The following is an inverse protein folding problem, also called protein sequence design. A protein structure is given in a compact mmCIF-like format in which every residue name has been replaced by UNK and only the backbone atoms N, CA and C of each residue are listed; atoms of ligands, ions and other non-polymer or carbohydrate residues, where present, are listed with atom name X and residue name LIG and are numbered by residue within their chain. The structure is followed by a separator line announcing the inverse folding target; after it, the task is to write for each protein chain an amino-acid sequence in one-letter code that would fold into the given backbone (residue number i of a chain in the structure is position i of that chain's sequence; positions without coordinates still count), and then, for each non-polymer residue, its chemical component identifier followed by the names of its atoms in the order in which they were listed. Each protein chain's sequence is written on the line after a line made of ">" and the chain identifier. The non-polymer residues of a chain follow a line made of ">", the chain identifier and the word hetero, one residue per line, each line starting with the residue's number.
data_IF_579467725524
#
_entry.id   IF_579467725524
#
_cell.length_a   1.000
_cell.length_b   1.000
_cell.length_c   1.000
_cell.angle_alpha   90.00
_cell.angle_beta   90.00
_cell.angle_gamma   90.00
#
_symmetry.space_group_name_H-M   'P 1'
#
loop_
_entity.id
_entity.type
_entity.pdbx_description
1 polymer ?
#
# COMPACT_ATOMS: atom_id res chain seq x y z
N UNK A 1 45.12 39.44 30.86
CA UNK A 1 44.39 37.98 30.87
C UNK A 1 43.87 38.02 29.68
N UNK A 2 43.94 38.58 28.62
CA UNK A 2 43.10 37.70 27.03
C UNK A 2 44.37 37.92 25.69
N UNK A 3 45.31 37.13 26.41
CA UNK A 3 46.54 36.54 25.23
C UNK A 3 47.15 34.90 25.82
N UNK A 4 46.17 34.51 26.12
CA UNK A 4 46.28 32.97 26.39
C UNK A 4 44.82 31.79 26.14
N UNK A 5 43.83 32.43 25.75
CA UNK A 5 42.90 31.72 25.39
C UNK A 5 42.68 31.57 24.05
N UNK A 6 43.59 32.77 23.11
CA UNK A 6 44.21 32.40 22.04
C UNK A 6 45.08 31.60 20.99
N UNK A 7 45.66 30.70 21.94
CA UNK A 7 47.15 30.13 21.85
C UNK A 7 46.77 28.71 22.06
N UNK A 8 45.43 28.25 22.63
CA UNK A 8 44.88 26.83 22.95
C UNK A 8 43.86 26.69 21.57
N UNK A 9 43.73 27.54 21.05
CA UNK A 9 42.42 27.55 19.56
C UNK A 9 43.51 27.16 18.35
N UNK A 10 44.91 27.60 18.55
CA UNK A 10 45.85 27.13 17.18
C UNK A 10 46.79 25.94 17.57
N UNK A 11 46.80 25.67 18.64
CA UNK A 11 47.36 23.74 18.56
C UNK A 11 46.09 23.03 18.21
N UNK A 12 45.32 22.78 18.37
CA UNK A 12 44.10 22.01 18.36
C UNK A 12 43.43 22.12 16.53
N UNK A 13 43.89 23.01 15.72
CA UNK A 13 43.66 22.92 14.02
C UNK A 13 44.90 22.34 13.21
N UNK A 14 45.94 21.82 13.73
CA UNK A 14 46.86 21.42 13.37
C UNK A 14 47.99 19.98 13.58
N UNK A 15 46.61 19.21 13.84
CA UNK A 15 46.66 17.27 14.36
C UNK A 15 45.93 16.75 13.42
N UNK A 16 45.25 17.27 12.28
CA UNK A 16 44.86 16.49 11.37
C UNK A 16 45.14 15.92 9.76
N UNK A 17 46.70 16.49 9.48
CA UNK A 17 46.93 16.32 8.18
C UNK A 17 48.42 15.36 8.86
N UNK A 18 48.24 13.90 8.71
CA UNK A 18 49.06 13.27 8.48
C UNK A 18 48.38 11.70 8.47
N UNK A 19 47.79 10.84 7.29
CA UNK A 19 47.96 9.83 7.19
C UNK A 19 47.37 9.29 5.56
N UNK A 20 48.32 10.27 4.90
CA UNK A 20 48.12 9.48 3.52
C UNK A 20 49.41 9.10 3.65
N UNK A 21 49.33 7.87 2.57
CA UNK A 21 50.51 6.60 1.77
C UNK A 21 51.17 5.52 2.95
N UNK A 22 50.55 4.63 2.52
CA UNK A 22 51.26 3.89 1.59
C UNK A 22 50.95 1.92 1.40
N UNK A 23 50.25 2.04 0.67
CA UNK A 23 50.86 0.55 -0.43
C UNK A 23 49.74 0.05 -1.70
N UNK A 24 50.69 0.40 -2.59
CA UNK A 24 50.15 -0.07 -3.70
C UNK A 24 50.72 -1.33 -4.04
N UNK A 25 50.61 -2.00 -5.58
CA UNK A 25 50.41 -3.31 -6.21
C UNK A 25 49.70 -4.55 -5.54
N UNK A 26 49.09 -5.35 -6.82
CA UNK A 26 49.37 -5.98 -7.80
C UNK A 26 48.17 -5.93 -8.57
N UNK A 27 48.55 -6.18 -10.14
CA UNK A 27 47.82 -6.88 -11.23
C UNK A 27 46.06 -6.74 -11.04
N UNK A 28 45.47 -6.96 -12.41
CA UNK A 28 46.20 -7.47 -13.93
C UNK A 28 44.85 -7.31 -15.12
N UNK A 29 45.72 -6.30 -16.17
CA UNK A 29 45.94 -7.19 -17.29
C UNK A 29 44.06 -6.64 -18.24
N UNK A 30 44.21 -5.44 -19.10
CA UNK A 30 43.92 -5.14 -20.77
C UNK A 30 44.41 -6.03 -21.44
N UNK A 31 43.50 -6.29 -22.61
CA UNK A 31 43.55 -6.43 -23.68
C UNK A 31 42.25 -6.64 -24.36
N UNK A 32 41.94 -5.90 -24.95
CA UNK A 32 41.63 -4.69 -26.32
C UNK A 32 41.20 -5.68 -27.37
N UNK A 33 40.48 -5.05 -28.27
CA UNK A 33 39.95 -5.00 -29.40
C UNK A 33 39.64 -6.59 -29.77
N UNK A 34 38.80 -7.03 -31.53
CA UNK A 34 38.22 -6.16 -32.02
C UNK A 34 37.26 -6.28 -32.89
N UNK A 35 35.93 -5.77 -33.41
CA UNK A 35 35.83 -5.42 -34.99
C UNK A 35 34.72 -6.93 -35.60
N UNK A 36 33.58 -6.65 -35.85
CA UNK A 36 33.25 -6.54 -37.16
C UNK A 36 32.63 -7.29 -37.75
N UNK A 37 31.44 -7.08 -37.86
CA UNK A 37 30.65 -7.28 -39.72
C UNK A 37 30.49 -8.99 -40.07
N UNK A 38 29.18 -8.46 -40.81
CA UNK A 38 28.54 -9.12 -42.01
C UNK A 38 28.27 -10.43 -42.08
N UNK A 39 27.02 -10.98 -42.70
CA UNK A 39 25.92 -10.24 -43.68
C UNK A 39 25.47 -12.04 -44.18
N UNK A 40 24.10 -11.87 -44.15
CA UNK A 40 22.93 -12.53 -45.52
C UNK A 40 23.34 -13.94 -45.92
N UNK A 41 21.45 -14.43 -45.91
CA UNK A 41 21.27 -15.18 -46.85
C UNK A 41 19.71 -15.55 -46.41
N UNK A 42 19.13 -14.21 -47.15
CA UNK A 42 18.11 -15.10 -48.47
C UNK A 42 17.72 -16.30 -48.54
N UNK A 43 16.80 -16.56 -48.59
CA UNK A 43 16.10 -16.49 -50.00
C UNK A 43 14.30 -16.71 -49.81
N UNK A 44 13.70 -16.21 -50.39
CA UNK A 44 11.91 -16.61 -51.56
C UNK A 44 11.34 -17.57 -50.88
N UNK A 45 9.68 -17.92 -51.16
CA UNK A 45 9.11 -17.00 -52.62
C UNK A 45 7.27 -16.92 -52.31
N UNK A 46 6.88 -16.28 -52.63
CA UNK A 46 5.73 -16.07 -53.35
C UNK A 46 4.41 -16.63 -53.19
N UNK A 47 3.39 -15.89 -53.16
CA UNK A 47 2.72 -15.41 -54.49
C UNK A 47 0.94 -15.19 -53.98
N UNK A 48 0.68 -14.08 -54.28
CA UNK A 48 -0.54 -13.57 -55.17
C UNK A 48 -1.78 -14.79 -54.98
N UNK A 49 -2.92 -14.62 -54.88
CA UNK A 49 -3.87 -13.70 -55.84
C UNK A 49 -5.13 -13.31 -55.43
N UNK A 50 -5.96 -12.47 -56.27
CA UNK A 50 -6.94 -11.50 -56.31
C UNK A 50 -7.88 -12.02 -56.75
N UNK A 51 -9.20 -11.53 -56.02
CA UNK A 51 -10.53 -11.54 -56.47
C UNK A 51 -11.53 -10.68 -55.45
N UNK A 52 -12.46 -9.75 -55.77
CA UNK A 52 -12.81 -8.63 -56.72
C UNK A 52 -15.18 -9.15 -56.64
N UNK A 53 -15.06 -8.22 -56.01
CA UNK A 53 -17.25 -8.18 -56.89
C UNK A 53 -17.87 -8.67 -55.87
N UNK A 54 -19.10 -8.37 -55.94
CA UNK A 54 -20.14 -7.47 -56.35
C UNK A 54 -20.87 -7.38 -55.06
N UNK A 55 -21.78 -6.08 -54.28
CA UNK A 55 -22.27 -5.33 -54.73
C UNK A 55 -24.01 -5.69 -54.61
N UNK A 56 -25.15 -4.91 -54.48
CA UNK A 56 -26.85 -4.87 -54.17
C UNK A 56 -27.43 -5.29 -53.54
N UNK A 57 -28.53 -4.85 -52.66
CA UNK A 57 -29.39 -3.89 -52.91
C UNK A 57 -30.55 -4.17 -52.06
N UNK A 58 -30.85 -3.45 -51.07
CA UNK A 58 -32.37 -2.28 -51.13
C UNK A 58 -33.33 -3.29 -50.71
N UNK A 59 -34.30 -2.50 -49.71
CA UNK A 59 -36.11 -2.28 -49.32
C UNK A 59 -36.31 -2.65 -47.97
N UNK A 60 -36.63 -1.39 -47.31
CA UNK A 60 -37.72 -0.79 -47.23
C UNK A 60 -38.82 -1.59 -46.24
N UNK A 61 -39.33 -0.29 -45.07
CA UNK A 61 -40.37 -0.32 -43.87
C UNK A 61 -41.82 -0.29 -45.11
N UNK A 62 -42.93 -0.47 -44.25
CA UNK A 62 -43.36 -0.11 -42.73
C UNK A 62 -44.45 -1.20 -42.26
N UNK A 63 -45.09 -0.51 -41.24
CA UNK A 63 -46.92 -0.29 -40.59
C UNK A 63 -47.68 -1.24 -40.00
N UNK A 64 -47.70 -0.61 -38.86
CA UNK A 64 -48.91 -0.84 -37.86
C UNK A 64 -49.20 -2.27 -37.41
N UNK A 65 -49.73 -2.89 -35.89
CA UNK A 65 -51.06 -1.62 -35.72
C UNK A 65 -51.23 -2.15 -33.83
N UNK A 66 -52.09 -1.23 -33.18
CA UNK A 66 -52.58 -1.06 -31.85
C UNK A 66 -52.94 -1.97 -30.77
N UNK A 67 -53.19 -2.14 -29.86
CA UNK A 67 -54.06 -2.93 -29.34
C UNK A 67 -54.19 -2.24 -27.78
N UNK A 68 -55.41 -1.34 -27.76
CA UNK A 68 -55.76 -0.86 -26.63
C UNK A 68 -56.58 -2.06 -25.47
N UNK A 69 -56.57 -2.24 -24.30
CA UNK A 69 -58.15 -1.98 -23.76
C UNK A 69 -57.81 -2.08 -22.34
N UNK A 70 -57.90 -1.40 -21.53
CA UNK A 70 -59.21 -1.03 -20.64
C UNK A 70 -59.79 -1.75 -18.91
N UNK A 71 -59.34 -0.98 -18.13
CA UNK A 71 -59.91 -0.99 -16.76
C UNK A 71 -61.27 -1.94 -16.63
N UNK A 72 -61.21 -2.31 -15.06
CA UNK A 72 -62.37 -2.41 -14.78
C UNK A 72 -61.73 -1.88 -13.14
N UNK A 73 -62.58 -0.89 -12.44
CA UNK A 73 -62.70 -0.73 -11.36
C UNK A 73 -64.39 -1.32 -10.41
N UNK A 74 -64.23 -2.02 -8.84
CA UNK A 74 -64.60 -1.13 -8.23
C UNK A 74 -65.10 -2.22 -6.67
N UNK A 75 -64.60 -1.86 -5.81
CA UNK A 75 -65.05 -1.73 -4.40
C UNK A 75 -65.59 -2.79 -3.80
N UNK A 76 -64.82 -3.19 -2.31
CA UNK A 76 -65.53 -2.71 -1.36
C UNK A 76 -65.16 -3.02 -0.03
N UNK A 77 -65.26 -2.41 1.53
CA UNK A 77 -64.78 -2.32 2.40
C UNK A 77 -65.22 -3.58 3.43
N UNK A 78 -64.55 -3.93 4.35
CA UNK A 78 -64.77 -4.28 5.87
C UNK A 78 -63.83 -4.91 6.89
N UNK A 79 -63.80 -4.01 8.40
CA UNK A 79 -62.94 -4.21 8.91
C UNK A 79 -63.46 -5.22 9.72
N UNK A 80 -61.95 -5.84 10.72
CA UNK A 80 -62.21 -6.26 12.47
C UNK A 80 -60.79 -6.84 12.77
N UNK A 81 -60.48 -6.99 13.98
CA UNK A 81 -59.65 -7.36 14.82
C UNK A 81 -58.13 -8.70 14.64
N UNK A 82 -56.98 -8.76 14.87
CA UNK A 82 -56.63 -9.86 16.01
C UNK A 82 -56.29 -10.74 16.11
N UNK A 83 -55.33 -11.85 15.41
CA UNK A 83 -54.72 -12.61 16.56
C UNK A 83 -53.14 -12.85 15.83
N UNK A 84 -51.67 -12.84 17.02
CA UNK A 84 -50.83 -13.14 16.64
C UNK A 84 -50.25 -14.34 16.42
N UNK A 85 -49.00 -14.38 16.05
CA UNK A 85 -48.09 -15.32 15.70
C UNK A 85 -47.87 -16.63 15.07
N UNK A 86 -46.61 -17.11 14.16
CA UNK A 86 -45.14 -16.54 13.93
C UNK A 86 -45.17 -16.88 12.03
N UNK A 87 -44.26 -15.92 11.93
CA UNK A 87 -43.58 -15.94 11.13
C UNK A 87 -42.16 -16.07 10.80
N UNK A 88 -41.60 -17.34 10.82
CA UNK A 88 -40.29 -17.63 10.08
C UNK A 88 -39.71 -16.93 8.57
N UNK A 89 -38.48 -16.69 8.74
CA UNK A 89 -37.81 -16.97 7.28
C UNK A 89 -37.80 -15.51 6.73
N UNK A 90 -36.67 -14.90 6.60
CA UNK A 90 -35.67 -15.37 6.09
C UNK A 90 -34.43 -13.93 7.12
N UNK A 91 -33.44 -14.22 7.40
CA UNK A 91 -32.06 -13.50 7.17
C UNK A 91 -31.86 -13.49 6.33
N UNK A 92 -31.42 -12.10 5.73
CA UNK A 92 -30.89 -11.80 4.24
C UNK A 92 -29.01 -11.49 5.03
N UNK A 93 -28.65 -12.95 4.86
CA UNK A 93 -27.43 -12.41 4.70
C UNK A 93 -26.89 -11.34 3.60
N UNK A 94 -26.09 -10.25 3.92
CA UNK A 94 -25.50 -9.06 3.64
C UNK A 94 -24.21 -9.86 3.38
N UNK A 95 -24.16 -10.00 1.93
CA UNK A 95 -22.54 -11.18 1.68
C UNK A 95 -21.86 -9.67 1.60
N UNK A 96 -20.88 -9.84 1.92
CA UNK A 96 -19.93 -8.78 2.73
C UNK A 96 -19.12 -8.61 1.50
N UNK A 97 -18.92 -7.92 0.32
CA UNK A 97 -18.21 -7.68 -0.70
C UNK A 97 -17.01 -8.05 -0.51
N UNK A 98 -16.03 -8.50 -1.41
CA UNK A 98 -14.62 -8.55 -1.18
C UNK A 98 -14.02 -7.24 -1.42
N UNK A 99 -13.27 -6.20 -0.01
CA UNK A 99 -13.00 -5.24 0.00
C UNK A 99 -11.15 -5.11 -0.89
N UNK A 100 -10.77 -5.62 -2.18
CA UNK A 100 -9.77 -5.35 -2.64
C UNK A 100 -9.15 -4.15 -3.18
N UNK A 101 -7.73 -3.89 -2.94
CA UNK A 101 -7.17 -3.07 -3.09
C UNK A 101 -7.24 -1.77 -3.66
N UNK A 102 -8.35 -1.29 -3.83
CA UNK A 102 -8.59 0.15 -4.80
C UNK A 102 -7.26 1.50 -3.97
N UNK A 103 -6.30 1.60 -4.75
CA UNK A 103 -5.15 2.88 -4.12
C UNK A 103 -5.96 4.07 -4.65
N UNK A 104 -5.86 5.15 -3.74
CA UNK A 104 -6.72 6.25 -4.74
C UNK A 104 -5.59 7.42 -4.38
N UNK A 105 -4.79 8.09 -5.43
CA UNK A 105 -4.29 9.19 -5.60
C UNK A 105 -4.49 10.35 -5.91
N UNK A 106 -3.56 11.57 -6.60
CA UNK A 106 -4.16 12.75 -7.20
C UNK A 106 -5.73 12.71 -7.13
N UNK A 107 -5.63 13.43 -6.15
CA UNK A 107 -7.35 14.01 -5.11
C UNK A 107 -7.28 15.86 -5.96
N UNK A 108 -7.31 16.04 -6.93
CA UNK A 108 -7.72 17.41 -7.04
C UNK A 108 -9.20 17.59 -6.88
N UNK A 109 -9.85 18.86 -6.83
CA UNK A 109 -11.14 19.36 -6.68
C UNK A 109 -12.00 18.45 -7.41
N UNK A 110 -11.83 18.52 -8.66
CA UNK A 110 -12.59 17.50 -9.71
C UNK A 110 -12.41 16.66 -10.31
N UNK A 111 -11.04 15.74 -9.80
CA UNK A 111 -10.54 14.42 -10.78
C UNK A 111 -9.64 13.85 -9.70
N UNK A 112 -9.93 12.20 -9.74
CA UNK A 112 -8.95 11.45 -8.74
C UNK A 112 -8.71 10.09 -9.51
N UNK A 113 -7.47 9.85 -9.30
CA UNK A 113 -6.89 8.63 -9.99
C UNK A 113 -7.16 7.33 -9.23
N UNK A 114 -7.54 6.19 -9.43
CA UNK A 114 -7.80 5.20 -8.76
C UNK A 114 -7.03 4.04 -9.45
N UNK A 115 -6.58 2.99 -8.81
CA UNK A 115 -4.91 1.72 -9.16
C UNK A 115 -5.80 1.00 -8.64
N UNK A 116 -5.83 -0.61 -8.98
CA UNK A 116 -5.76 -1.48 -8.26
C UNK A 116 -4.66 -2.48 -8.90
N UNK A 117 -4.75 -3.36 -7.94
CA UNK A 117 -3.95 -4.66 -7.99
C UNK A 117 -5.00 -6.07 -7.89
N UNK A 118 -4.84 -6.98 -9.20
CA UNK A 118 -5.12 -7.97 -9.31
C UNK A 118 -4.39 -9.09 -8.33
N UNK A 119 -4.90 -10.16 -7.76
CA UNK A 119 -4.38 -11.35 -6.85
C UNK A 119 -3.97 -12.06 -8.47
N UNK A 120 -2.89 -12.53 -7.63
CA UNK A 120 -2.28 -13.28 -9.29
C UNK A 120 -2.81 -14.63 -9.17
N UNK A 121 -4.15 -14.62 -9.84
CA UNK A 121 -4.54 -16.08 -10.01
C UNK A 121 -5.23 -16.64 -10.99
N UNK A 122 -4.73 -15.71 -11.68
CA UNK A 122 -5.61 -15.51 -13.10
C UNK A 122 -4.85 -15.27 -14.73
N UNK A 123 -3.85 -16.32 -14.68
CA UNK A 123 -3.12 -16.05 -16.38
C UNK A 123 -3.95 -16.04 -17.49
N UNK A 124 -4.10 -14.39 -17.58
CA UNK A 124 -4.97 -14.49 -19.05
C UNK A 124 -4.92 -12.94 -19.67
N UNK A 125 -4.54 -12.38 -20.62
CA UNK A 125 -4.02 -11.45 -20.61
C UNK A 125 -5.01 -11.05 -22.24
N UNK A 126 -6.14 -10.66 -21.84
CA UNK A 126 -6.95 -9.54 -21.94
C UNK A 126 -8.39 -9.32 -21.32
N UNK A 127 -8.23 -8.58 -20.09
CA UNK A 127 -9.14 -8.12 -19.42
C UNK A 127 -9.73 -6.80 -19.60
N UNK A 128 -10.68 -6.53 -19.91
CA UNK A 128 -11.08 -4.99 -20.05
C UNK A 128 -11.77 -4.42 -18.35
N UNK A 129 -11.51 -3.46 -18.05
CA UNK A 129 -11.59 -2.70 -16.65
C UNK A 129 -12.79 -2.02 -16.90
N UNK A 130 -13.64 -1.79 -15.99
CA UNK A 130 -15.32 -0.86 -15.93
C UNK A 130 -15.00 -0.22 -14.93
N UNK A 131 -14.84 1.25 -14.67
CA UNK A 131 -15.16 1.77 -13.78
C UNK A 131 -16.31 2.45 -13.46
N UNK A 132 -17.30 2.17 -12.58
CA UNK A 132 -18.67 2.05 -12.01
C UNK A 132 -18.43 3.38 -11.10
N UNK A 133 -19.01 4.58 -11.49
CA UNK A 133 -18.83 5.88 -9.89
C UNK A 133 -20.54 6.51 -9.97
N UNK A 134 -20.73 6.49 -8.99
CA UNK A 134 -22.30 7.16 -8.82
C UNK A 134 -22.17 8.06 -7.54
N UNK A 135 -22.77 9.46 -7.83
CA UNK A 135 -23.16 10.42 -6.69
C UNK A 135 -24.93 10.80 -6.89
N UNK A 136 -25.16 10.92 -5.79
CA UNK A 136 -26.72 10.95 -5.34
C UNK A 136 -27.75 9.79 -6.21
N UNK A 137 -26.84 8.32 -6.58
CA UNK A 137 -27.70 7.08 -7.72
C UNK A 137 -27.19 7.70 -8.90
N UNK A 138 -27.15 8.71 -9.28
CA UNK A 138 -26.64 8.72 -10.96
C UNK A 138 -25.60 8.52 -11.24
N UNK A 139 -25.44 7.07 -11.72
CA UNK A 139 -24.11 6.16 -12.45
C UNK A 139 -23.48 7.08 -13.45
N UNK A 140 -22.29 7.32 -13.50
CA UNK A 140 -21.31 7.22 -14.46
C UNK A 140 -20.54 5.83 -14.91
N UNK A 141 -19.70 5.91 -15.90
CA UNK A 141 -19.47 5.33 -16.52
C UNK A 141 -17.68 5.49 -17.44
N UNK A 142 -16.80 4.32 -17.03
CA UNK A 142 -15.44 4.69 -17.42
C UNK A 142 -15.04 3.29 -17.88
N UNK A 143 -15.27 3.35 -19.50
CA UNK A 143 -14.31 1.92 -19.68
C UNK A 143 -13.15 1.90 -20.15
N UNK A 144 -11.99 1.08 -19.40
CA UNK A 144 -10.56 1.35 -19.91
C UNK A 144 -10.55 0.22 -20.91
N UNK A 145 -9.59 0.63 -22.02
CA UNK A 145 -8.86 -0.54 -23.10
C UNK A 145 -7.62 -1.36 -22.46
N UNK A 146 -7.96 -2.61 -23.03
CA UNK A 146 -6.01 -3.21 -22.55
C UNK A 146 -5.85 -3.23 -21.11
N UNK A 147 -4.94 -3.30 -20.73
CA UNK A 147 -4.35 -3.98 -19.47
C UNK A 147 -4.02 -2.79 -18.10
N UNK A 148 -4.56 -1.64 -18.24
CA UNK A 148 -4.61 -0.76 -17.67
C UNK A 148 -4.76 -1.02 -16.60
N UNK A 149 -4.39 -0.58 -15.21
CA UNK A 149 -4.39 -1.18 -13.80
C UNK A 149 -5.27 0.42 -12.92
N UNK A 150 -4.76 1.84 -13.82
CA UNK A 150 -5.17 2.97 -13.33
C UNK A 150 -6.28 3.75 -14.23
N UNK A 151 -6.80 4.64 -13.69
CA UNK A 151 -7.34 5.56 -14.70
C UNK A 151 -7.87 7.01 -13.93
N UNK A 152 -7.63 7.91 -14.40
CA UNK A 152 -8.25 9.28 -14.05
C UNK A 152 -9.68 9.36 -14.04
N UNK A 153 -10.89 9.43 -13.08
CA UNK A 153 -11.97 10.14 -13.01
C UNK A 153 -11.81 11.40 -13.12
N UNK A 154 -12.22 11.69 -13.77
CA UNK A 154 -12.27 13.35 -14.15
C UNK A 154 -13.90 14.03 -14.06
N UNK A 155 -14.52 15.37 -14.09
CA UNK A 155 -15.75 15.90 -14.18
C UNK A 155 -16.14 15.74 -12.50
N UNK A 156 -15.32 15.19 -11.51
CA UNK A 156 -16.25 14.86 -10.56
C UNK A 156 -16.14 16.21 -9.70
N UNK A 157 -17.49 16.36 -8.84
CA UNK A 157 -17.94 17.93 -8.08
C UNK A 157 -17.30 17.65 -6.79
N UNK A 158 -16.55 19.10 -6.50
CA UNK A 158 -16.08 18.84 -5.05
C UNK A 158 -17.01 19.15 -3.92
N UNK A 159 -16.26 18.59 -2.77
CA UNK A 159 -17.21 18.26 -1.57
C UNK A 159 -17.98 17.12 -1.82
N UNK A 160 -17.71 16.35 -3.14
CA UNK A 160 -19.01 15.79 -3.01
C UNK A 160 -18.86 13.58 -2.77
N UNK A 161 -19.53 12.95 -1.83
CA UNK A 161 -19.37 11.67 -1.99
C UNK A 161 -19.63 11.26 -3.31
N UNK A 162 -18.79 10.13 -3.60
CA UNK A 162 -18.82 8.92 -4.65
C UNK A 162 -18.82 7.69 -4.18
N UNK A 163 -19.94 6.48 -4.57
CA UNK A 163 -19.74 5.09 -4.79
C UNK A 163 -19.03 4.74 -5.42
N UNK A 164 -17.84 4.39 -5.84
CA UNK A 164 -16.99 4.29 -6.92
C UNK A 164 -16.76 2.20 -6.75
N UNK A 165 -16.81 1.60 -8.23
CA UNK A 165 -16.58 0.33 -8.18
C UNK A 165 -16.09 0.42 -9.07
N UNK A 166 -14.87 -0.58 -9.08
CA UNK A 166 -13.84 -1.11 -10.58
C UNK A 166 -14.81 -2.58 -10.84
N UNK A 167 -14.71 -3.00 -11.94
CA UNK A 167 -15.77 -4.15 -12.67
C UNK A 167 -14.53 -4.90 -13.55
N UNK A 168 -13.93 -6.06 -13.45
CA UNK A 168 -13.70 -6.92 -14.34
C UNK A 168 -14.40 -7.52 -14.91
N UNK A 169 -14.42 -6.70 -16.95
CA UNK A 169 -14.88 -7.42 -17.72
C UNK A 169 -14.32 -8.52 -18.53
N UNK A 170 -14.89 -9.95 -18.42
CA UNK A 170 -13.91 -10.82 -19.53
C UNK A 170 -14.86 -11.13 -20.61
N UNK A 171 -14.11 -11.57 -21.59
CA UNK A 171 -13.83 -11.40 -22.99
C UNK A 171 -15.27 -12.77 -23.72
N UNK A 172 -15.56 -13.25 -22.83
CA UNK A 172 -16.62 -14.74 -22.95
C UNK A 172 -18.15 -13.93 -22.62
N UNK A 173 -18.42 -12.86 -22.29
CA UNK A 173 -19.76 -12.06 -22.00
C UNK A 173 -20.45 -13.24 -21.05
N UNK A 174 -20.31 -13.28 -19.62
CA UNK A 174 -21.29 -12.63 -18.73
C UNK A 174 -20.41 -12.72 -17.15
N UNK A 175 -19.27 -12.88 -17.16
CA UNK A 175 -18.81 -12.59 -16.16
C UNK A 175 -17.87 -11.12 -15.57
N UNK A 176 -19.00 -10.44 -15.12
CA UNK A 176 -18.66 -9.30 -14.38
C UNK A 176 -18.25 -9.31 -12.27
N UNK A 177 -17.10 -9.48 -12.15
CA UNK A 177 -16.45 -9.61 -10.90
C UNK A 177 -16.11 -7.90 -10.61
N UNK A 178 -16.63 -7.94 -9.58
CA UNK A 178 -16.39 -6.79 -8.39
C UNK A 178 -15.04 -6.41 -8.12
N UNK A 179 -13.67 -5.82 -8.46
CA UNK A 179 -12.63 -6.24 -7.98
C UNK A 179 -12.33 -4.84 -7.06
N UNK A 180 -13.16 -4.13 -6.41
CA UNK A 180 -13.04 -2.96 -5.80
C UNK A 180 -14.34 -2.33 -5.19
N UNK A 181 -14.85 -1.88 -4.45
CA UNK A 181 -15.78 -0.76 -4.24
C UNK A 181 -15.44 0.42 -2.94
N UNK A 182 -15.31 1.39 -2.74
CA UNK A 182 -14.99 2.23 -2.14
C UNK A 182 -15.99 3.39 -2.29
N UNK A 183 -16.26 4.13 -0.99
CA UNK A 183 -16.85 5.40 -0.83
C UNK A 183 -15.93 6.28 -0.49
N UNK A 184 -15.98 7.43 -1.72
CA UNK A 184 -15.10 8.55 -1.54
C UNK A 184 -15.57 9.91 -1.12
N UNK A 185 -15.19 10.99 -0.72
CA UNK A 185 -15.64 12.33 -0.99
C UNK A 185 -14.18 13.20 -1.74
N UNK A 186 -14.79 13.80 -2.26
CA UNK A 186 -14.11 14.80 -3.49
C UNK A 186 -13.85 16.00 -2.83
N UNK A 187 -12.16 16.96 -2.94
CA UNK A 187 -11.78 18.13 -2.35
C UNK A 187 -11.26 17.60 -1.13
N UNK A 188 -11.11 16.70 -0.18
CA UNK A 188 -10.48 16.23 0.52
C UNK A 188 -8.85 16.28 -0.28
N UNK A 189 -8.11 17.17 -0.29
CA UNK A 189 -7.55 17.60 -1.12
C UNK A 189 -6.41 16.51 0.08
N UNK A 190 -6.01 15.36 -0.81
CA UNK A 190 -4.48 14.58 -0.29
C UNK A 190 -3.31 15.60 -1.31
N UNK A 191 -3.00 17.03 -0.19
CA UNK A 191 -1.95 17.60 -0.75
C UNK A 191 -0.86 16.37 -1.10
N UNK A 192 -0.39 17.10 -2.42
CA UNK A 192 0.76 16.57 -3.41
C UNK A 192 1.80 16.61 -2.07
N UNK A 193 2.40 15.12 -1.54
CA UNK A 193 3.28 15.23 -0.59
C UNK A 193 4.21 16.59 -0.58
N UNK A 194 4.48 17.55 -0.30
CA UNK A 194 5.66 18.30 0.10
C UNK A 194 6.73 17.73 0.88
N UNK A 195 7.54 17.70 0.35
CA UNK A 195 8.72 16.80 0.99
C UNK A 195 10.31 16.40 0.54
N UNK A 196 11.40 16.57 0.36
CA UNK A 196 12.44 15.83 0.22
C UNK A 196 12.03 14.02 0.11
N UNK A 197 12.78 13.56 -1.30
CA UNK A 197 12.88 12.31 -1.30
C UNK A 197 13.98 11.83 -0.52
N UNK A 198 14.03 11.25 0.48
CA UNK A 198 15.42 10.61 1.42
C UNK A 198 15.33 9.40 1.51
N UNK A 199 16.22 8.90 2.21
CA UNK A 199 15.96 7.17 2.40
C UNK A 199 14.95 6.78 3.21
N UNK A 200 14.45 8.10 4.28
CA UNK A 200 13.30 7.84 5.24
C UNK A 200 12.01 7.39 4.47
N UNK A 201 12.27 8.59 2.93
CA UNK A 201 10.81 8.38 2.20
C UNK A 201 10.62 6.94 1.76
N UNK A 202 12.00 6.14 1.68
CA UNK A 202 11.49 4.95 1.01
C UNK A 202 11.46 3.86 1.82
N UNK A 203 11.22 3.79 3.42
CA UNK A 203 11.10 2.87 4.18
C UNK A 203 8.89 3.04 4.32
N UNK A 204 8.49 1.87 4.44
CA UNK A 204 7.44 1.78 4.87
C UNK A 204 6.70 1.49 6.48
N UNK A 205 6.47 2.35 7.52
CA UNK A 205 6.52 2.53 8.63
C UNK A 205 5.05 2.67 9.20
N UNK A 206 4.48 1.65 9.17
CA UNK A 206 3.12 1.59 9.71
C UNK A 206 2.67 1.05 10.81
N UNK A 207 1.30 1.63 11.73
CA UNK A 207 0.66 0.91 12.93
C UNK A 207 0.27 -0.63 12.83
N UNK A 208 0.12 -0.91 13.37
CA UNK A 208 -0.30 -2.46 14.07
C UNK A 208 -0.35 -3.33 15.12
N UNK A 209 -1.43 -3.99 15.03
CA UNK A 209 -1.91 -4.77 16.31
C UNK A 209 -1.71 -6.20 16.25
N UNK A 210 -0.85 -6.81 17.69
CA UNK A 210 -0.58 -8.05 17.59
C UNK A 210 -1.66 -9.05 18.17
N UNK A 211 -2.32 -9.87 17.29
CA UNK A 211 -3.31 -10.48 17.20
C UNK A 211 -3.35 -11.83 17.80
N UNK A 212 -1.55 -12.38 17.80
CA UNK A 212 -1.55 -13.90 17.91
C UNK A 212 0.04 -13.49 18.63
N UNK A 213 0.69 -13.96 19.85
CA UNK A 213 1.68 -14.48 19.75
C UNK A 213 1.96 -15.92 20.37
N UNK A 214 3.26 -16.06 20.17
CA UNK A 214 3.60 -17.39 20.69
C UNK A 214 5.22 -17.75 20.47
N UNK A 215 6.21 -18.81 21.57
CA UNK A 215 7.18 -19.04 21.29
C UNK A 215 7.82 -19.44 20.62
N UNK A 216 9.08 -19.08 19.37
CA UNK A 216 9.20 -19.91 18.30
C UNK A 216 9.87 -21.00 18.75
N UNK A 217 9.53 -22.15 17.93
CA UNK A 217 9.79 -23.74 18.39
C UNK A 217 11.16 -24.35 18.37
N UNK A 218 12.24 -23.62 17.42
CA UNK A 218 13.07 -23.46 17.67
C UNK A 218 14.29 -22.40 18.21
N UNK A 219 13.56 -21.85 18.63
CA UNK A 219 14.40 -20.59 19.32
C UNK A 219 14.13 -20.09 20.56
N UNK A 220 14.44 -20.12 21.87
CA UNK A 220 14.23 -19.39 22.83
C UNK A 220 14.49 -18.06 23.09
N UNK A 221 14.80 -17.60 22.09
CA UNK A 221 14.95 -15.59 22.56
C UNK A 221 13.59 -15.03 21.15
N UNK A 222 12.99 -15.86 20.47
CA UNK A 222 12.33 -15.49 19.56
C UNK A 222 10.07 -15.93 19.82
N UNK A 223 10.07 -14.85 19.75
CA UNK A 223 8.76 -15.32 19.32
C UNK A 223 7.86 -15.12 17.93
N UNK A 224 6.47 -15.87 17.67
CA UNK A 224 6.52 -15.56 16.22
C UNK A 224 4.77 -14.54 16.55
N UNK A 225 4.81 -13.69 16.19
CA UNK A 225 3.28 -12.45 15.93
C UNK A 225 2.84 -12.61 14.87
N UNK A 226 1.23 -12.66 14.59
CA UNK A 226 0.44 -12.11 14.04
C UNK A 226 -0.06 -10.86 14.12
N UNK A 227 0.03 -9.67 13.22
CA UNK A 227 -0.02 -8.32 13.18
C UNK A 227 -0.82 -7.82 12.06
N UNK A 228 -1.72 -7.32 12.54
CA UNK A 228 -2.56 -6.83 11.51
C UNK A 228 -2.01 -5.11 11.42
N UNK A 229 -1.95 -5.61 9.64
CA UNK A 229 -1.65 -3.92 9.68
C UNK A 229 -2.60 -3.57 8.11
N UNK A 230 -3.81 -3.94 8.90
CA UNK A 230 -5.01 -3.18 8.04
C UNK A 230 -4.94 -3.75 6.79
N UNK A 231 -4.15 -4.83 6.50
CA UNK A 231 -4.07 -5.85 5.20
C UNK A 231 -5.49 -6.63 4.94
N UNK A 232 -5.53 -6.35 3.34
CA UNK A 232 -6.69 -7.37 2.55
C UNK A 232 -6.34 -8.46 2.49
N UNK A 233 -4.92 -8.93 2.80
CA UNK A 233 -4.17 -10.30 2.90
C UNK A 233 -4.26 -11.26 4.09
N UNK A 234 -4.48 -10.24 5.17
CA UNK A 234 -4.17 -10.77 6.44
C UNK A 234 -3.68 -10.66 7.49
N UNK A 235 -3.25 -10.33 8.32
CA UNK A 235 -2.39 -10.44 9.14
C UNK A 235 -0.68 -10.60 9.11
N UNK A 236 0.09 -10.26 9.28
CA UNK A 236 1.94 -11.03 8.95
C UNK A 236 1.75 -11.50 9.70
N UNK A 237 3.10 -12.29 9.76
CA UNK A 237 3.72 -13.16 10.31
C UNK A 237 5.19 -12.44 10.71
N UNK A 238 5.02 -11.95 11.86
CA UNK A 238 6.79 -11.45 12.17
C UNK A 238 7.38 -12.22 13.46
N UNK A 239 8.55 -12.60 13.43
CA UNK A 239 9.75 -12.85 14.15
C UNK A 239 10.07 -11.71 15.24
N UNK A 240 9.82 -11.87 16.26
CA UNK A 240 10.40 -10.86 17.19
C UNK A 240 11.73 -11.30 18.38
N UNK A 241 12.62 -10.89 18.41
CA UNK A 241 13.73 -10.99 19.73
C UNK A 241 13.56 -10.41 21.01
N UNK A 242 11.76 -10.48 21.15
CA UNK A 242 11.17 -10.04 22.56
C UNK A 242 11.40 -10.86 23.94
N UNK A 243 11.77 -12.21 23.77
CA UNK A 243 10.90 -13.02 24.55
C UNK A 243 12.06 -12.46 25.93
N UNK A 244 13.37 -11.71 25.80
CA UNK A 244 14.15 -11.40 27.57
C UNK A 244 13.50 -10.21 28.17
N UNK A 245 12.41 -9.41 27.17
CA UNK A 245 12.44 -8.31 27.57
C UNK A 245 11.11 -8.00 27.61
N UNK A 246 9.91 -8.53 27.26
CA UNK A 246 8.46 -8.30 27.03
C UNK A 246 7.74 -9.96 27.45
N UNK A 247 7.13 -10.11 27.90
CA UNK A 247 5.76 -11.17 28.30
C UNK A 247 4.71 -10.84 27.33
N UNK A 248 4.75 -12.41 26.66
CA UNK A 248 3.23 -12.54 25.91
C UNK A 248 2.11 -11.87 26.23
N UNK A 249 1.65 -11.75 27.21
CA UNK A 249 0.62 -10.91 28.21
C UNK A 249 0.99 -9.70 27.68
N UNK A 250 1.83 -8.49 27.94
CA UNK A 250 2.26 -7.09 27.34
C UNK A 250 1.95 -7.11 26.11
N UNK A 251 2.28 -8.29 25.29
CA UNK A 251 2.80 -8.26 23.82
C UNK A 251 0.93 -8.34 23.06
N UNK A 252 0.41 -8.93 23.88
CA UNK A 252 -1.02 -9.80 23.01
C UNK A 252 -2.00 -8.66 23.02
N UNK A 253 -2.69 -8.29 22.13
CA UNK A 253 -3.58 -7.09 21.69
C UNK A 253 -2.47 -5.87 21.21
N UNK A 254 -1.98 -5.54 21.54
CA UNK A 254 -0.68 -4.58 21.89
C UNK A 254 -0.64 -3.78 20.37
N UNK A 255 -0.82 -2.61 20.11
CA UNK A 255 -0.90 -1.70 19.10
C UNK A 255 0.76 -1.52 19.38
N UNK A 256 1.59 -1.51 17.91
CA UNK A 256 2.70 -1.40 17.26
C UNK A 256 3.29 -0.97 16.64
N UNK A 257 4.38 -0.69 16.18
CA UNK A 257 4.92 -0.05 14.78
C UNK A 257 5.53 -0.82 14.44
N UNK A 258 5.47 -1.21 12.92
CA UNK A 258 5.69 -2.19 12.53
C UNK A 258 7.08 -1.18 10.75
N UNK A 259 8.23 -1.83 10.83
CA UNK A 259 8.45 -1.85 9.30
C UNK A 259 8.41 -2.74 8.41
N UNK A 260 7.88 -2.51 7.63
CA UNK A 260 6.47 -3.15 6.49
C UNK A 260 7.20 -3.85 5.16
N UNK A 261 8.06 -3.26 4.70
CA UNK A 261 8.49 -3.11 3.12
C UNK A 261 10.24 -3.58 3.04
N UNK A 262 10.33 -4.36 4.46
CA UNK A 262 11.70 -5.01 4.43
C UNK A 262 11.35 -6.25 3.36
N UNK A 263 12.60 -6.78 3.14
CA UNK A 263 12.72 -8.14 2.27
C UNK A 263 12.20 -9.38 3.40
N UNK A 264 11.59 -10.37 3.15
CA UNK A 264 11.16 -11.54 4.04
C UNK A 264 12.15 -11.90 4.13
N UNK A 265 12.49 -12.58 5.82
CA UNK A 265 13.56 -13.36 6.24
C UNK A 265 13.12 -14.33 6.65
N UNK A 266 13.41 -15.40 6.74
CA UNK A 266 13.50 -16.63 7.13
C UNK A 266 14.59 -16.71 8.72
N UNK A 267 13.95 -16.96 9.94
CA UNK A 267 14.61 -16.97 10.98
C UNK A 267 14.26 -18.24 11.24
N UNK A 268 15.23 -19.05 11.88
CA UNK A 268 15.25 -20.59 12.11
C UNK A 268 14.01 -21.65 11.48
N UNK A 269 13.26 -21.45 10.55
CA UNK A 269 12.30 -21.56 9.93
C UNK A 269 11.21 -21.20 9.36
N UNK A 270 10.74 -20.28 9.86
CA UNK A 270 9.88 -19.10 9.90
C UNK A 270 10.42 -17.80 9.29
N UNK A 271 9.30 -17.67 8.13
CA UNK A 271 9.48 -16.24 7.61
C UNK A 271 9.05 -15.42 8.08
N UNK A 272 9.77 -14.05 8.82
CA UNK A 272 9.08 -12.93 9.51
C UNK A 272 9.10 -11.72 7.64
N UNK A 273 7.91 -11.01 8.29
CA UNK A 273 7.43 -10.48 7.21
C UNK A 273 6.90 -9.09 7.09
N UNK A 274 8.19 -8.33 8.36
CA UNK A 274 8.62 -7.29 8.72
C UNK A 274 9.60 -7.50 9.99
N UNK A 275 9.47 -6.00 10.61
CA UNK A 275 10.37 -5.80 12.06
C UNK A 275 9.64 -5.29 12.80
N UNK A 276 9.07 -5.02 14.24
CA UNK A 276 8.73 -4.84 15.28
C UNK A 276 9.98 -3.39 15.54
N UNK A 277 9.16 -2.16 15.05
CA UNK A 277 10.48 -1.11 15.50
C UNK A 277 10.31 -1.45 17.21
N UNK A 278 11.52 -1.13 18.05
CA UNK A 278 11.51 -0.57 19.93
C UNK A 278 12.55 0.08 19.95
N UNK A 279 12.22 0.94 21.08
CA UNK A 279 13.25 1.63 21.77
C UNK A 279 14.42 0.23 22.33
N UNK A 280 15.52 0.82 22.88
CA UNK A 280 16.55 0.16 23.60
C UNK A 280 17.12 1.27 24.63
N UNK A 281 17.76 0.86 25.78
CA UNK A 281 18.27 1.44 26.39
C UNK A 281 19.97 1.49 25.78
N UNK A 282 20.80 2.58 26.27
CA UNK A 282 22.41 2.14 25.52
C UNK A 282 23.37 0.77 26.34
N UNK A 283 22.24 -0.03 27.05
CA UNK A 283 23.11 -1.36 27.63
C UNK A 283 22.58 -2.10 26.98
N UNK A 284 21.61 -2.06 26.12
CA UNK A 284 20.43 -2.60 25.61
C UNK A 284 19.64 -4.12 26.60
N UNK A 285 19.40 -3.54 27.65
CA UNK A 285 19.29 -4.31 28.92
C UNK A 285 17.29 -4.19 29.00
N UNK A 286 17.08 -3.29 28.54
CA UNK A 286 15.66 -3.09 28.54
C UNK A 286 15.02 -2.56 26.97
N UNK A 287 14.21 -3.30 26.64
CA UNK A 287 13.56 -3.15 24.88
C UNK A 287 12.54 -2.59 25.35
N UNK A 288 11.81 -1.80 24.49
CA UNK A 288 10.42 -1.88 24.57
C UNK A 288 9.76 -1.19 22.94
N UNK A 289 8.63 -2.07 22.62
CA UNK A 289 8.42 -2.05 21.24
C UNK A 289 7.73 -0.30 21.32
N UNK A 290 7.50 0.39 20.23
CA UNK A 290 7.00 1.77 19.77
C UNK A 290 5.72 1.57 20.40
N UNK A 291 5.03 2.49 20.64
CA UNK A 291 3.73 2.68 20.58
C UNK A 291 2.47 3.72 20.22
N UNK A 292 1.89 3.69 19.26
CA UNK A 292 1.29 4.95 18.15
C UNK A 292 0.34 5.19 19.79
N UNK A 293 -0.20 6.36 18.96
CA UNK A 293 -1.01 6.86 20.19
C UNK A 293 -2.58 6.18 19.93
N UNK A 294 -3.83 6.51 21.02
CA UNK A 294 -4.82 5.14 20.64
C UNK A 294 -5.56 6.26 19.91
N UNK A 295 -6.05 4.92 18.80
CA UNK A 295 -7.53 5.17 18.15
C UNK A 295 -6.84 5.46 16.81
N UNK A 296 -5.45 5.39 16.68
CA UNK A 296 -5.11 5.38 15.19
C UNK A 296 -5.48 4.07 14.28
N UNK A 297 -5.91 4.39 13.25
CA UNK A 297 -6.73 2.95 12.10
C UNK A 297 -4.92 2.07 11.74
N UNK A 298 -5.28 0.61 11.60
CA UNK A 298 -4.13 -0.32 11.70
C UNK A 298 -3.86 -0.04 10.51
N UNK A 299 -2.62 0.28 9.94
CA UNK A 299 -1.81 0.48 9.16
C UNK A 299 -1.30 1.61 8.41
N UNK A 300 -1.73 2.68 9.46
CA UNK A 300 -1.35 4.29 8.96
C UNK A 300 -0.10 4.26 9.00
N UNK A 301 0.61 4.79 7.54
CA UNK A 301 1.63 5.36 7.25
C UNK A 301 2.08 5.83 8.25
N UNK A 302 3.11 5.91 9.17
CA UNK A 302 3.82 6.78 9.53
C UNK A 302 4.67 7.77 9.00
N UNK A 303 4.29 9.38 9.17
CA UNK A 303 4.81 10.41 8.55
C UNK A 303 5.91 11.20 9.34
N UNK A 304 6.87 11.80 8.25
CA UNK A 304 7.66 12.79 9.15
C UNK A 304 7.90 14.12 8.22
N UNK A 305 7.77 15.31 8.91
CA UNK A 305 7.75 16.37 8.56
C UNK A 305 9.23 16.65 7.52
N UNK A 306 8.63 16.97 6.38
CA UNK A 306 9.64 17.58 5.22
C UNK A 306 9.80 16.31 4.77
N UNK A 307 9.70 15.20 4.99
CA UNK A 307 9.96 14.16 4.21
C UNK A 307 8.44 13.47 3.07
N UNK A 308 8.69 13.54 1.73
CA UNK A 308 7.86 12.48 1.18
C UNK A 308 7.80 11.30 1.23
N UNK A 309 6.57 10.87 1.87
CA UNK A 309 6.38 9.35 1.71
C UNK A 309 6.21 8.88 0.26
N UNK A 310 6.82 7.88 0.01
CA UNK A 310 7.23 7.29 -1.14
C UNK A 310 7.83 5.58 -0.76
N UNK A 311 6.94 5.42 -0.10
CA UNK A 311 8.30 3.63 0.15
C UNK A 311 8.11 3.22 -0.61
N UNK A 312 9.27 2.32 -1.16
CA UNK A 312 9.79 1.54 -1.66
C UNK A 312 9.01 0.20 -1.84
N UNK A 313 8.85 -0.86 -2.84
CA UNK A 313 8.53 -2.31 -3.05
C UNK A 313 9.29 -3.26 -1.73
N UNK A 314 8.84 -4.16 -1.55
CA UNK A 314 9.49 -4.89 -0.28
C UNK A 314 10.75 -5.61 -1.20
N UNK A 315 11.97 -5.48 -0.62
CA UNK A 315 13.63 -5.81 -0.60
C UNK A 315 14.35 -4.92 -0.27
N UNK A 316 15.38 -5.12 -1.26
CA UNK A 316 16.90 -5.03 -0.43
C UNK A 316 16.94 -3.43 -0.39
N UNK A 317 16.39 -2.62 -1.21
CA UNK A 317 16.32 -1.21 -1.39
C UNK A 317 15.53 -0.65 -0.21
N UNK A 318 14.84 -1.29 0.10
CA UNK A 318 14.18 -0.53 1.48
C UNK A 318 15.04 -0.71 2.91
N UNK A 319 15.92 -1.97 2.82
CA UNK A 319 16.85 -2.64 3.81
C UNK A 319 17.83 -1.72 3.84
N UNK A 320 18.70 -1.60 3.15
CA UNK A 320 19.86 -0.14 2.51
C UNK A 320 19.19 1.28 3.16
N UNK A 321 17.91 1.61 3.02
CA UNK A 321 17.84 3.03 3.27
C UNK A 321 17.11 2.55 4.82
N UNK A 322 16.72 1.89 5.73
CA UNK A 322 16.78 1.20 7.04
C UNK A 322 17.98 1.29 7.64
N UNK A 323 19.09 0.41 7.04
CA UNK A 323 20.13 0.78 7.31
C UNK A 323 21.26 2.15 7.39
N UNK A 324 20.99 3.09 6.47
CA UNK A 324 21.27 4.46 7.03
C UNK A 324 20.88 5.62 7.91
N UNK A 325 19.16 5.61 8.34
CA UNK A 325 18.80 5.72 9.14
C UNK A 325 18.74 5.22 10.50
N UNK A 326 19.36 4.50 10.60
CA UNK A 326 19.13 3.66 11.88
C UNK A 326 19.74 4.01 13.19
N UNK A 327 20.60 4.67 12.81
CA UNK A 327 21.53 5.61 13.41
C UNK A 327 20.98 6.42 14.14
N UNK A 328 20.00 7.24 13.65
CA UNK A 328 19.38 8.62 13.52
C UNK A 328 18.11 8.18 13.69
N UNK A 329 17.53 7.37 14.74
CA UNK A 329 16.33 6.80 15.27
C UNK A 329 16.65 7.20 16.78
N UNK A 330 15.64 7.56 17.77
CA UNK A 330 15.84 7.43 18.97
C UNK A 330 15.02 8.48 19.66
N UNK A 331 14.89 7.90 21.02
CA UNK A 331 13.40 8.75 21.90
C UNK A 331 14.13 9.82 22.42
N UNK A 332 14.41 10.90 23.13
CA UNK A 332 14.65 11.74 23.66
C UNK A 332 13.70 11.99 25.23
N UNK A 333 14.27 12.60 26.03
CA UNK A 333 13.40 12.58 27.41
C UNK A 333 12.08 12.60 27.25
N UNK A 334 11.23 12.96 26.62
CA UNK A 334 10.22 13.27 26.43
C UNK A 334 9.45 11.57 25.68
N UNK A 335 10.44 10.85 25.61
CA UNK A 335 9.66 9.54 25.35
C UNK A 335 8.71 9.55 23.99
N UNK A 336 9.56 10.62 22.82
CA UNK A 336 8.70 10.90 21.59
C UNK A 336 9.52 9.65 20.44
N UNK A 337 9.31 9.01 19.99
CA UNK A 337 10.07 8.46 18.41
C UNK A 337 10.60 9.54 17.61
N UNK A 338 11.75 9.58 17.40
CA UNK A 338 12.21 10.68 16.43
C UNK A 338 13.04 9.97 15.50
N UNK A 339 13.42 10.76 14.37
CA UNK A 339 14.40 10.84 13.70
C UNK A 339 14.99 12.17 12.93
N UNK A 340 16.57 12.22 13.79
CA UNK A 340 17.61 13.75 13.44
C UNK A 340 16.28 14.65 14.67
N UNK A 341 15.33 14.26 15.05
CA UNK A 341 14.32 15.22 16.20
C UNK A 341 13.41 15.29 15.16
N UNK A 342 13.05 14.85 14.15
CA UNK A 342 11.88 14.67 13.50
C UNK A 342 11.01 13.60 14.23
N UNK A 343 9.66 14.13 14.84
CA UNK A 343 9.08 13.03 15.29
C UNK A 343 8.13 12.17 13.91
N UNK A 344 7.46 10.67 14.56
CA UNK A 344 7.32 9.86 14.03
C UNK A 344 5.78 10.45 14.33
N UNK A 345 5.18 10.99 12.95
CA UNK A 345 3.70 11.11 13.27
C UNK A 345 2.62 10.53 12.61
N UNK A 346 1.26 10.48 13.23
CA UNK A 346 0.55 9.49 12.96
C UNK A 346 -0.94 10.69 13.30
N UNK A 347 -2.03 10.13 12.44
CA UNK A 347 -3.36 11.12 12.30
C UNK A 347 -3.92 11.92 13.79
N UNK A 348 -3.39 11.09 14.62
CA UNK A 348 -3.70 11.46 16.28
C UNK A 348 -2.74 11.75 17.09
N UNK A 349 -1.81 11.79 16.48
CA UNK A 349 -0.18 12.23 17.27
C UNK A 349 1.05 11.91 16.94
N UNK A 350 2.41 12.14 17.91
CA UNK A 350 3.69 11.77 17.88
C UNK A 350 3.64 9.38 18.41
N UNK A 351 4.31 9.21 17.89
CA UNK A 351 4.67 7.78 18.48
C UNK A 351 5.38 7.66 19.45
N UNK A 352 5.02 7.17 20.50
CA UNK A 352 5.53 7.00 22.05
C UNK A 352 6.34 5.61 22.37
N UNK A 353 7.95 5.49 23.09
CA UNK A 353 8.69 4.83 23.34
C UNK A 353 8.35 4.32 24.81
N UNK A 354 7.53 4.86 25.29
CA UNK A 354 7.87 4.43 26.96
C UNK A 354 9.23 4.43 27.50
N UNK A 355 10.30 5.25 26.91
CA UNK A 355 11.47 4.86 27.05
C UNK A 355 12.30 5.74 26.15
N UNK A 356 13.50 6.88 26.86
CA UNK A 356 14.61 7.01 26.34
C UNK A 356 15.43 6.29 25.33
N UNK A 357 16.20 6.73 24.52
CA UNK A 357 17.08 5.82 23.68
C UNK A 357 17.27 5.45 22.45
N UNK A 358 17.87 4.62 21.65
CA UNK A 358 18.10 4.13 20.29
C UNK A 358 16.86 3.27 20.09
N UNK A 359 16.37 3.76 18.60
CA UNK A 359 15.27 2.61 17.86
C UNK A 359 15.99 1.81 17.10
N UNK A 360 15.82 0.61 17.52
CA UNK A 360 16.38 -0.59 16.30
C UNK A 360 14.85 -1.13 15.97
#
# INVERSE_FOLDING_TARGET
>A
MKRIVLMCALVMLLRSASAFTTRALVSGTQKSRMTARKALSVTRHGSSLTRKRRHQGIDRVPFLNQGLAQAAHTRLFSTTEDTAAPSTTSASTEEELPQLLLHWSDSAKTSLRVSWTDTPSSTTPSHAYRIDYSRDGVPNRLTLGGTSREAMIRGLHAGSQYDVAVVRVEREGLAEKVVGRARLETGKVVEAPKGELTELSRLEIRTGKILEISRHPEADGLYVEKIDLGEADGPRTIVSGLVKYQTEEELLGREVVVLANLKPRALKGITSHGMLLCASNEDHTVVKPLSPPPGVALGELITFEGHRAAPEPPGNRAGKAFDRVAEELGAGEDMIATYKGIPFMTSKGPVTTGMAGSIS
#
